data_IF_150983001275
#
_entry.id   IF_150983001275
#
_cell.length_a   1.000
_cell.length_b   1.000
_cell.length_c   1.000
_cell.angle_alpha   90.00
_cell.angle_beta   90.00
_cell.angle_gamma   90.00
#
_symmetry.space_group_name_H-M   'P 1'
#
loop_
_entity.id
_entity.type
_entity.pdbx_description
1 polymer ?
#
# COMPACT_ATOMS: atom_id res chain seq x y z
N UNK A 1 -3.85 -29.67 5.28
CA UNK A 1 -4.20 -28.04 4.02
C UNK A 1 -4.00 -28.71 2.27
N UNK A 2 -4.70 -29.76 1.74
CA UNK A 2 -4.48 -29.87 0.39
C UNK A 2 -5.71 -29.60 -0.59
N UNK A 3 -6.80 -28.72 0.10
CA UNK A 3 -7.30 -28.21 -0.63
C UNK A 3 -7.40 -26.83 -1.24
N UNK A 4 -6.93 -25.97 -0.31
CA UNK A 4 -6.28 -24.68 -0.83
C UNK A 4 -5.41 -24.92 -2.39
N UNK A 5 -4.46 -26.02 -2.50
CA UNK A 5 -3.19 -26.54 -3.18
C UNK A 5 -3.80 -26.86 -4.46
N UNK A 6 -5.06 -27.42 -4.28
CA UNK A 6 -6.36 -27.87 -5.37
C UNK A 6 -6.82 -26.47 -5.55
N UNK A 7 -7.46 -25.78 -5.21
CA UNK A 7 -8.03 -24.75 -5.53
C UNK A 7 -6.87 -23.73 -6.39
N UNK A 8 -5.91 -23.59 -6.30
CA UNK A 8 -4.85 -22.97 -6.70
C UNK A 8 -4.69 -23.86 -7.85
N UNK A 9 -4.23 -24.92 -8.18
CA UNK A 9 -4.13 -25.88 -8.95
C UNK A 9 -5.41 -25.64 -9.76
N UNK A 10 -6.45 -25.94 -10.14
CA UNK A 10 -7.74 -25.39 -10.74
C UNK A 10 -8.02 -24.21 -11.47
N UNK A 11 -7.77 -23.38 -10.78
CA UNK A 11 -7.83 -22.01 -11.03
C UNK A 11 -6.67 -21.79 -12.09
N UNK A 12 -5.22 -21.94 -11.34
CA UNK A 12 -4.14 -21.83 -12.51
C UNK A 12 -3.21 -20.27 -11.81
N UNK A 13 -1.97 -20.73 -11.90
CA UNK A 13 -1.59 -19.64 -11.65
C UNK A 13 -0.88 -18.29 -12.62
N UNK A 14 -1.37 -18.40 -13.86
CA UNK A 14 -1.37 -17.96 -14.86
C UNK A 14 -2.70 -16.70 -14.86
N UNK A 15 -3.97 -17.61 -14.56
CA UNK A 15 -5.06 -16.86 -14.53
C UNK A 15 -5.23 -15.99 -13.12
N UNK A 16 -4.75 -16.52 -12.61
CA UNK A 16 -4.07 -15.42 -10.87
C UNK A 16 -3.50 -14.21 -11.11
N UNK A 17 -2.20 -14.49 -11.90
CA UNK A 17 -1.41 -13.84 -12.61
C UNK A 17 -2.22 -12.59 -13.49
N UNK A 18 -2.61 -13.04 -14.68
CA UNK A 18 -3.24 -12.37 -15.33
C UNK A 18 -4.90 -11.59 -14.65
N UNK A 19 -5.34 -11.59 -13.79
CA UNK A 19 -6.15 -11.09 -13.00
C UNK A 19 -6.04 -9.86 -12.23
N UNK A 20 -4.83 -10.47 -11.39
CA UNK A 20 -4.20 -9.40 -10.56
C UNK A 20 -3.44 -8.52 -11.23
N UNK A 21 -2.77 -8.74 -12.03
CA UNK A 21 -1.96 -7.61 -12.96
C UNK A 21 -2.99 -6.44 -13.89
N UNK A 22 -4.84 -7.50 -14.27
CA UNK A 22 -5.91 -6.86 -15.17
C UNK A 22 -6.07 -5.54 -14.00
N UNK A 23 -6.61 -6.03 -12.20
CA UNK A 23 -6.72 -4.82 -11.75
C UNK A 23 -5.55 -3.93 -11.28
N UNK A 24 -4.63 -4.11 -11.05
CA UNK A 24 -3.53 -3.25 -11.24
C UNK A 24 -2.89 -2.14 -12.11
N UNK A 25 -3.21 -2.88 -13.49
CA UNK A 25 -3.18 -1.91 -14.66
C UNK A 25 -4.29 -0.84 -14.52
N UNK A 26 -5.14 -0.84 -13.87
CA UNK A 26 -6.65 -0.11 -13.99
C UNK A 26 -6.28 0.84 -12.68
N UNK A 27 -5.90 0.69 -11.65
CA UNK A 27 -5.59 0.69 -10.47
C UNK A 27 -4.56 2.13 -10.22
N UNK A 28 -3.13 1.69 -11.24
CA UNK A 28 -2.34 2.20 -11.71
C UNK A 28 -2.59 3.49 -12.84
N UNK A 29 -3.63 3.35 -13.80
CA UNK A 29 -4.47 4.25 -14.75
C UNK A 29 -4.72 5.12 -13.72
N UNK A 30 -5.94 4.69 -12.89
CA UNK A 30 -6.28 5.87 -11.81
C UNK A 30 -5.88 6.68 -11.52
N UNK A 31 -4.83 6.18 -10.51
CA UNK A 31 -4.20 6.37 -9.55
C UNK A 31 -2.67 7.82 -9.78
N UNK A 32 -2.18 7.68 -11.10
CA UNK A 32 -1.67 8.08 -11.90
C UNK A 32 -1.46 9.15 -11.68
N UNK A 33 -2.72 9.83 -12.27
CA UNK A 33 -2.72 11.31 -12.12
C UNK A 33 -3.19 12.28 -10.79
N UNK A 34 -3.06 11.30 -9.95
CA UNK A 34 -3.60 12.30 -8.46
C UNK A 34 -2.25 12.90 -8.29
N UNK A 35 -3.09 14.43 -7.57
CA UNK A 35 -1.98 14.70 -7.01
C UNK A 35 -1.29 14.72 -5.69
N UNK A 36 -2.38 14.08 -4.76
CA UNK A 36 -2.61 13.50 -3.34
C UNK A 36 -2.06 12.17 -3.26
N UNK A 37 -2.13 11.13 -4.06
CA UNK A 37 -1.97 9.88 -3.72
C UNK A 37 -0.78 9.95 -4.65
N UNK A 38 0.90 9.48 -3.60
CA UNK A 38 1.93 8.49 -4.29
C UNK A 38 2.23 7.36 -4.13
N UNK A 39 2.32 6.30 -5.33
CA UNK A 39 2.30 5.26 -5.04
C UNK A 39 4.10 4.94 -5.07
N UNK A 40 4.33 3.89 -3.88
CA UNK A 40 5.79 3.68 -3.48
C UNK A 40 6.22 2.02 -4.13
N UNK A 41 6.94 2.05 -4.53
CA UNK A 41 8.21 1.31 -5.46
C UNK A 41 8.42 1.37 -6.75
N UNK A 42 8.82 1.20 -7.52
CA UNK A 42 8.45 0.92 -9.32
C UNK A 42 7.44 0.36 -9.59
N UNK A 43 6.93 1.01 -10.24
CA UNK A 43 5.30 0.78 -11.28
C UNK A 43 5.59 0.05 -12.64
N UNK A 44 6.58 0.38 -13.16
CA UNK A 44 6.70 -0.08 -14.50
C UNK A 44 7.68 -1.29 -14.40
N UNK A 45 7.68 -2.12 -13.55
CA UNK A 45 8.36 -3.54 -12.96
C UNK A 45 7.10 -4.45 -13.13
N UNK A 46 7.20 -5.50 -13.48
CA UNK A 46 6.19 -6.86 -13.35
C UNK A 46 6.26 -6.92 -11.54
N UNK A 47 4.92 -6.46 -11.22
CA UNK A 47 4.32 -6.42 -9.41
C UNK A 47 3.15 -7.47 -8.86
N UNK A 48 3.52 -8.11 -7.87
CA UNK A 48 2.25 -8.60 -7.63
C UNK A 48 1.42 -7.32 -6.87
N UNK A 49 -0.01 -7.35 -6.95
CA UNK A 49 -1.09 -7.03 -6.79
C UNK A 49 -1.30 -5.95 -5.25
N UNK A 50 -0.43 -6.19 -5.07
CA UNK A 50 -0.34 -5.35 -3.54
C UNK A 50 0.35 -4.28 -3.73
N UNK A 51 -0.69 -3.03 -3.61
CA UNK A 51 -0.36 -2.02 -3.62
C UNK A 51 0.36 -0.96 -2.66
N UNK A 52 1.61 -0.32 -2.21
CA UNK A 52 1.35 0.55 -1.13
C UNK A 52 1.54 1.76 -1.63
N UNK A 53 1.23 2.93 -0.97
CA UNK A 53 0.65 4.28 -1.14
C UNK A 53 0.95 5.40 -0.06
N UNK A 54 1.73 6.59 -0.42
CA UNK A 54 1.03 7.58 1.34
C UNK A 54 0.26 8.62 0.16
N UNK A 55 -0.63 9.36 1.17
CA UNK A 55 -1.47 10.13 1.00
C UNK A 55 -0.96 11.69 1.35
N UNK A 56 -0.82 12.69 0.67
CA UNK A 56 -0.31 14.11 0.89
C UNK A 56 -1.68 15.12 0.93
N UNK A 57 -1.35 15.97 1.70
CA UNK A 57 -2.09 16.86 1.93
C UNK A 57 -1.36 18.37 1.76
N UNK A 58 -1.44 19.31 0.52
CA UNK A 58 0.03 20.69 1.00
C UNK A 58 1.52 19.33 0.88
N UNK A 59 1.95 20.90 1.19
CA UNK A 59 3.43 19.82 1.67
C UNK A 59 3.84 19.02 2.82
N UNK A 60 3.14 18.46 3.39
CA UNK A 60 2.88 17.17 4.36
C UNK A 60 2.13 15.84 4.13
N UNK A 61 2.81 14.95 4.61
CA UNK A 61 1.79 13.77 4.54
C UNK A 61 1.26 13.39 5.33
N UNK A 62 -0.03 13.10 5.65
CA UNK A 62 -1.02 12.42 6.23
C UNK A 62 -0.42 10.93 6.63
N UNK A 63 -0.79 11.02 7.75
CA UNK A 63 -0.53 9.83 8.77
C UNK A 63 -1.26 8.41 8.23
N UNK A 64 0.06 7.34 8.11
CA UNK A 64 -0.52 6.39 7.34
C UNK A 64 -1.74 5.91 8.17
N UNK A 65 -1.46 5.30 9.22
CA UNK A 65 -2.61 4.77 10.68
C UNK A 65 -3.96 5.50 10.11
N UNK A 66 -4.04 6.73 9.86
CA UNK A 66 -5.41 7.81 9.82
C UNK A 66 -5.70 7.34 8.69
N UNK A 67 -5.17 7.26 7.55
CA UNK A 67 -5.68 6.97 6.45
C UNK A 67 -5.97 5.72 6.22
N UNK A 68 -5.24 4.64 6.93
CA UNK A 68 -6.05 3.34 7.07
C UNK A 68 -6.98 3.02 7.62
N UNK A 69 -7.33 3.42 8.79
CA UNK A 69 -8.76 4.04 9.96
C UNK A 69 -9.83 4.06 8.67
N UNK A 70 -9.42 5.23 8.48
CA UNK A 70 -10.78 6.20 7.29
C UNK A 70 -11.00 5.02 6.00
N UNK A 71 -10.18 4.12 5.44
CA UNK A 71 -10.80 3.05 4.43
C UNK A 71 -11.22 2.00 5.04
N UNK A 72 -10.67 1.71 6.55
CA UNK A 72 -11.49 0.17 7.05
C UNK A 72 -12.87 0.70 7.81
N UNK A 73 -12.82 1.81 8.44
CA UNK A 73 -14.16 2.24 9.05
C UNK A 73 -15.08 2.95 8.38
N UNK A 74 -14.78 3.45 7.26
CA UNK A 74 -15.70 3.94 6.51
C UNK A 74 -16.09 3.86 5.28
N UNK A 75 -15.26 3.19 4.68
CA UNK A 75 -15.15 2.50 3.37
C UNK A 75 -15.66 0.91 3.41
N UNK A 76 -15.00 0.12 4.30
CA UNK A 76 -15.25 -1.22 4.30
C UNK A 76 -13.44 -1.94 3.87
N UNK A 77 -12.72 -1.26 2.97
CA UNK A 77 -12.02 -1.64 2.49
C UNK A 77 -10.77 -1.69 3.48
N UNK A 78 -10.53 -3.25 3.68
CA UNK A 78 -9.29 -3.71 4.65
C UNK A 78 -8.03 -3.29 4.33
N UNK A 79 -7.01 -1.85 4.29
CA UNK A 79 -6.21 -1.43 4.07
C UNK A 79 -4.87 -2.46 5.51
N UNK A 80 -3.97 -1.77 5.50
CA UNK A 80 -2.61 -2.44 6.61
C UNK A 80 -2.20 -1.09 6.38
N UNK A 81 -1.83 -0.69 7.74
CA UNK A 81 -1.17 0.59 7.83
C UNK A 81 0.33 -0.50 8.10
N UNK A 82 1.86 0.44 7.48
CA UNK A 82 2.69 -0.62 8.00
C UNK A 82 3.95 0.65 8.63
N UNK A 83 4.47 0.53 9.62
CA UNK A 83 5.48 1.84 9.68
C UNK A 83 6.77 1.28 8.69
N UNK A 84 7.25 2.12 8.46
CA UNK A 84 8.95 2.28 8.32
C UNK A 84 9.95 2.45 9.11
N UNK A 85 9.38 1.75 10.59
CA UNK A 85 10.34 1.47 11.23
C UNK A 85 12.03 1.73 11.37
N UNK A 86 12.54 2.90 11.37
CA UNK A 86 13.83 3.24 11.70
C UNK A 86 14.44 2.25 10.94
N UNK A 87 14.34 1.42 9.55
CA UNK A 87 14.87 0.87 8.51
C UNK A 87 15.80 1.14 7.70
N UNK A 88 17.02 1.36 6.85
CA UNK A 88 17.62 2.13 5.68
C UNK A 88 17.04 2.22 4.65
N UNK A 89 16.36 1.11 4.41
CA UNK A 89 15.04 0.99 3.69
C UNK A 89 13.55 2.10 3.12
N UNK A 90 13.35 2.12 4.43
CA UNK A 90 12.40 3.33 4.73
C UNK A 90 13.13 4.37 4.37
N UNK A 91 14.17 4.96 4.87
CA UNK A 91 14.78 6.19 4.84
C UNK A 91 15.14 6.35 3.62
N UNK A 92 15.33 5.63 2.82
CA UNK A 92 15.81 6.05 1.34
C UNK A 92 13.96 6.06 0.68
N UNK A 93 13.09 5.50 0.87
CA UNK A 93 12.04 5.23 0.67
C UNK A 93 11.18 6.83 0.51
N UNK A 94 11.47 7.27 1.66
CA UNK A 94 10.80 8.50 2.00
C UNK A 94 12.30 9.65 1.75
N UNK A 95 13.41 9.77 1.29
CA UNK A 95 14.27 10.56 1.02
C UNK A 95 14.76 10.88 1.84
N UNK A 96 14.59 10.63 3.54
CA UNK A 96 14.82 10.84 4.77
C UNK A 96 16.29 10.40 5.14
N UNK A 97 17.62 12.14 4.90
CA UNK A 97 18.90 11.72 5.84
C UNK A 97 18.70 11.05 7.07
N UNK A 98 19.99 10.18 6.85
CA UNK A 98 20.78 9.62 8.47
C UNK A 98 20.26 10.36 9.30
N UNK A 99 20.75 11.71 9.33
CA UNK A 99 20.36 12.77 10.62
C UNK A 99 18.69 12.98 11.22
N UNK A 100 18.47 12.75 10.00
CA UNK A 100 16.99 12.90 10.53
C UNK A 100 16.23 11.69 10.81
N UNK A 101 16.61 10.78 10.40
CA UNK A 101 16.46 9.41 10.51
C UNK A 101 16.28 8.91 12.10
N UNK A 102 17.80 9.02 12.46
CA UNK A 102 18.06 8.99 13.95
C UNK A 102 17.21 10.10 15.04
N UNK A 103 16.67 10.83 14.33
CA UNK A 103 16.28 11.89 15.30
C UNK A 103 14.70 11.20 15.39
N UNK A 104 14.26 11.14 14.20
CA UNK A 104 12.86 10.01 14.04
C UNK A 104 12.65 9.05 14.96
N UNK A 105 14.04 8.39 15.14
CA UNK A 105 13.68 7.37 15.92
C UNK A 105 14.09 7.60 17.37
N UNK A 106 14.75 8.61 17.77
CA UNK A 106 15.07 8.72 19.01
C UNK A 106 13.80 9.30 19.69
N UNK A 107 12.96 10.00 19.03
CA UNK A 107 11.75 10.92 19.35
C UNK A 107 10.66 9.43 19.30
N UNK A 108 10.71 8.25 18.55
CA UNK A 108 10.15 7.13 18.32
C UNK A 108 9.90 6.15 19.42
N UNK A 109 11.49 6.46 20.02
CA UNK A 109 11.66 5.60 21.34
C UNK A 109 11.12 6.41 22.43
N UNK A 110 10.73 7.34 22.53
CA UNK A 110 9.82 8.27 23.74
C UNK A 110 8.85 7.55 23.48
N UNK A 111 8.06 7.04 22.87
CA UNK A 111 6.56 6.34 22.60
C UNK A 111 5.73 7.31 21.78
N UNK A 112 6.15 8.54 20.99
CA UNK A 112 5.48 9.39 20.19
C UNK A 112 5.41 8.65 18.93
N UNK A 113 4.58 7.98 18.82
CA UNK A 113 4.45 6.99 17.57
C UNK A 113 4.17 7.59 16.02
N UNK A 114 3.37 8.70 16.21
CA UNK A 114 3.10 10.10 15.28
C UNK A 114 4.08 10.33 14.90
N UNK A 115 5.28 10.67 14.61
CA UNK A 115 6.47 11.04 13.77
C UNK A 115 6.91 9.71 13.20
N UNK A 116 6.45 8.34 13.26
CA UNK A 116 6.76 7.68 12.59
C UNK A 116 6.53 7.53 10.84
N UNK A 117 7.56 7.34 10.37
CA UNK A 117 7.07 7.11 8.53
C UNK A 117 6.60 5.96 8.37
N UNK A 118 5.98 6.10 7.44
CA UNK A 118 5.12 5.12 7.20
C UNK A 118 4.17 4.91 5.78
N UNK A 119 2.96 3.88 5.54
CA UNK A 119 2.32 3.63 4.12
C UNK A 119 1.46 2.85 4.74
N UNK A 120 0.16 2.95 3.28
CA UNK A 120 -1.06 2.39 3.53
C UNK A 120 -0.60 1.10 2.42
N UNK A 121 -1.28 0.10 2.86
CA UNK A 121 -1.50 -1.15 1.79
C UNK A 121 -2.49 -1.76 1.39
N UNK A 122 -3.21 -1.75 0.25
CA UNK A 122 -4.03 -2.43 -0.29
C UNK A 122 -3.97 -3.63 -1.36
N UNK A 123 -4.80 -4.27 -1.81
CA UNK A 123 -4.58 -5.75 -2.27
C UNK A 123 -5.31 -6.03 -2.55
N UNK A 124 -5.26 -6.06 -4.42
CA UNK A 124 -6.26 -6.45 -5.42
C UNK A 124 -6.18 -7.89 -5.53
N UNK A 125 -7.06 -8.62 -5.06
CA UNK A 125 -6.57 -10.70 -5.08
C UNK A 125 -7.65 -10.43 -6.51
N UNK A 126 -7.44 -12.12 -7.03
CA UNK A 126 -7.46 -12.32 -8.13
C UNK A 126 -9.05 -13.11 -8.03
N UNK A 127 -9.52 -12.88 -7.02
CA UNK A 127 -11.05 -13.23 -7.07
C UNK A 127 -12.11 -11.94 -6.65
N UNK A 128 -11.85 -10.54 -6.40
CA UNK A 128 -12.15 -9.77 -6.44
C UNK A 128 -13.52 -9.77 -7.21
N UNK A 129 -14.36 -9.18 -6.98
CA UNK A 129 -15.63 -8.97 -7.93
C UNK A 129 -15.18 -7.28 -8.89
N UNK A 130 -15.90 -7.51 -9.77
CA UNK A 130 -15.61 -5.96 -10.31
C UNK A 130 -15.98 -4.98 -10.49
N UNK A 131 -17.23 -4.63 -9.26
CA UNK A 131 -18.07 -3.85 -8.43
C UNK A 131 -16.92 -3.23 -7.51
N UNK A 132 -16.32 -4.39 -6.47
CA UNK A 132 -15.44 -3.87 -5.53
C UNK A 132 -14.17 -3.69 -5.99
N UNK A 133 -13.73 -4.34 -6.79
CA UNK A 133 -12.37 -3.79 -7.81
C UNK A 133 -12.33 -2.41 -7.29
N UNK A 134 -13.89 -2.10 -8.53
CA UNK A 134 -14.13 -0.50 -9.09
C UNK A 134 -14.25 0.39 -7.42
N UNK A 135 -14.56 -0.08 -6.69
CA UNK A 135 -15.40 1.11 -5.40
C UNK A 135 -13.94 0.85 -4.61
N UNK A 136 -12.74 0.43 -5.11
CA UNK A 136 -11.68 0.65 -4.13
C UNK A 136 -10.46 1.38 -5.03
N UNK A 137 -10.60 1.82 -6.45
CA UNK A 137 -10.07 2.61 -7.45
C UNK A 137 -10.70 3.75 -7.27
N UNK A 138 -11.86 4.04 -7.49
CA UNK A 138 -12.61 5.11 -7.65
C UNK A 138 -12.28 5.99 -5.71
#
# INVERSE_FOLDING_TARGET
>A
CGLVFRLKMEVGAKTIEERERHWWEQAKSAWGGSRNLFLLGDTSLPRLSIVSFVVGHGKRLVHHGFIASLLNDLFGIQSRSGCSCAGPYGQRLFDICASAGQAVEAVALQGEEAVKPGFVRVNFNFFLAEETARFIID
#
